data_IF_152187952696
#
_entry.id   IF_152187952696
#
_cell.length_a   1.000
_cell.length_b   1.000
_cell.length_c   1.000
_cell.angle_alpha   90.00
_cell.angle_beta   90.00
_cell.angle_gamma   90.00
#
_symmetry.space_group_name_H-M   'P 1'
#
loop_
_entity.id
_entity.type
_entity.pdbx_description
1 polymer ?
#
# COMPACT_ATOMS: atom_id res chain seq x y z
N UNK A 1 55.72 -22.14 42.32
CA UNK A 1 55.53 -22.36 41.20
C UNK A 1 57.14 -22.61 41.07
N UNK A 2 57.86 -23.30 40.38
CA UNK A 2 59.24 -22.92 39.35
C UNK A 2 58.50 -22.03 38.46
N UNK A 3 59.12 -20.91 38.46
CA UNK A 3 59.21 -19.51 37.12
C UNK A 3 60.42 -20.24 36.51
N UNK A 4 59.88 -20.01 35.05
CA UNK A 4 60.91 -20.22 33.87
C UNK A 4 61.10 -19.08 33.22
N UNK A 5 62.52 -18.74 32.61
CA UNK A 5 62.49 -17.81 31.48
C UNK A 5 61.74 -17.88 30.08
N UNK A 6 61.39 -17.25 29.17
CA UNK A 6 60.59 -16.81 28.32
C UNK A 6 62.12 -16.15 27.93
N UNK A 7 62.69 -16.71 25.81
CA UNK A 7 63.32 -15.56 25.16
C UNK A 7 62.32 -14.87 24.32
N UNK A 8 62.40 -13.15 24.61
CA UNK A 8 61.77 -12.49 23.57
C UNK A 8 62.53 -11.41 22.82
N UNK A 9 62.28 -10.61 21.78
CA UNK A 9 62.66 -9.97 21.20
C UNK A 9 62.46 -8.93 21.71
N UNK A 10 63.32 -7.24 21.70
CA UNK A 10 63.14 -6.40 22.25
C UNK A 10 61.89 -5.70 22.13
N UNK A 11 61.59 -5.64 20.66
CA UNK A 11 60.42 -5.42 19.94
C UNK A 11 59.10 -5.97 20.63
N UNK A 12 59.15 -7.12 20.33
CA UNK A 12 58.11 -8.11 21.04
C UNK A 12 57.98 -8.16 22.63
N UNK A 13 58.91 -7.42 23.39
CA UNK A 13 58.51 -7.14 24.53
C UNK A 13 58.22 -5.63 24.96
N UNK A 14 58.54 -4.69 24.22
CA UNK A 14 58.09 -3.73 23.85
C UNK A 14 56.51 -3.87 24.01
N UNK A 15 55.83 -4.76 23.13
CA UNK A 15 54.31 -4.75 22.54
C UNK A 15 53.41 -5.67 23.93
N UNK A 16 54.45 -6.61 24.44
CA UNK A 16 53.93 -7.27 25.39
C UNK A 16 53.93 -6.46 26.81
N UNK A 17 54.50 -5.14 26.69
CA UNK A 17 54.50 -4.22 27.90
C UNK A 17 53.23 -3.50 27.79
N UNK A 18 52.68 -2.75 26.55
CA UNK A 18 51.70 -2.10 26.10
C UNK A 18 50.13 -3.60 25.98
N UNK A 19 50.10 -4.31 25.56
CA UNK A 19 49.47 -5.37 26.23
C UNK A 19 49.06 -5.61 27.59
N UNK A 20 49.89 -6.07 28.38
CA UNK A 20 49.93 -5.85 29.70
C UNK A 20 49.44 -5.06 30.41
N UNK A 21 49.47 -3.55 29.79
CA UNK A 21 49.08 -2.65 30.27
C UNK A 21 47.70 -2.41 30.11
N UNK A 22 47.19 -2.17 28.64
CA UNK A 22 45.73 -2.67 27.90
C UNK A 22 45.23 -3.54 28.52
N UNK A 23 45.24 -4.39 28.84
CA UNK A 23 44.60 -5.79 29.63
C UNK A 23 44.51 -5.88 31.55
N UNK A 24 45.62 -5.27 32.18
CA UNK A 24 45.59 -5.12 33.55
C UNK A 24 45.82 -6.36 34.54
N UNK A 25 47.14 -6.60 33.30
CA UNK A 25 47.82 -8.17 33.80
C UNK A 25 49.18 -8.18 33.59
N UNK A 26 50.07 -8.55 34.52
CA UNK A 26 51.33 -8.74 34.79
C UNK A 26 51.77 -9.30 33.58
N UNK A 27 53.13 -9.85 33.37
CA UNK A 27 53.71 -10.04 31.66
C UNK A 27 53.46 -11.57 32.10
N UNK A 28 53.89 -12.23 33.46
CA UNK A 28 53.79 -13.96 33.29
C UNK A 28 51.95 -14.12 33.14
N UNK A 29 50.87 -13.30 33.38
CA UNK A 29 49.96 -14.22 33.77
C UNK A 29 49.26 -13.67 32.30
N UNK A 30 49.68 -12.53 31.31
CA UNK A 30 49.10 -12.53 30.28
C UNK A 30 49.93 -13.54 29.57
N UNK A 31 50.86 -14.43 29.62
CA UNK A 31 51.61 -15.65 28.81
C UNK A 31 50.92 -16.44 29.01
N UNK A 32 50.59 -16.86 30.20
CA UNK A 32 49.44 -18.21 30.85
C UNK A 32 48.46 -17.97 29.93
N UNK A 33 47.64 -16.71 29.98
CA UNK A 33 46.41 -16.94 29.45
C UNK A 33 46.25 -16.70 28.15
N UNK A 34 46.94 -16.34 27.71
CA UNK A 34 47.82 -16.49 26.17
C UNK A 34 47.75 -17.87 25.72
N UNK A 35 48.66 -18.44 26.31
CA UNK A 35 48.87 -20.01 26.20
C UNK A 35 47.24 -20.66 26.07
N UNK A 36 46.57 -20.68 27.65
CA UNK A 36 45.25 -20.92 27.72
C UNK A 36 44.15 -20.44 26.43
N UNK A 37 44.43 -19.83 26.53
CA UNK A 37 43.48 -19.17 25.15
C UNK A 37 43.65 -20.02 24.03
N UNK A 38 44.96 -19.96 23.37
CA UNK A 38 45.55 -20.95 22.07
C UNK A 38 44.98 -22.10 22.13
N UNK A 39 45.18 -22.76 23.53
CA UNK A 39 44.95 -24.16 23.84
C UNK A 39 43.18 -24.43 23.46
N UNK A 40 42.38 -23.58 24.29
CA UNK A 40 41.02 -23.38 24.36
C UNK A 40 40.92 -23.16 23.15
N UNK A 41 40.88 -22.09 22.04
CA UNK A 41 40.12 -22.08 20.98
C UNK A 41 40.69 -22.85 19.74
N UNK A 42 42.08 -23.53 20.03
CA UNK A 42 42.69 -24.09 18.74
C UNK A 42 43.18 -23.21 17.68
N UNK A 43 43.09 -21.88 17.77
CA UNK A 43 43.36 -20.60 16.84
C UNK A 43 45.11 -20.72 17.13
N UNK A 44 45.23 -21.15 16.34
CA UNK A 44 47.25 -20.74 15.39
C UNK A 44 47.86 -19.46 15.15
N UNK A 45 48.32 -19.42 15.83
CA UNK A 45 48.22 -17.49 15.75
C UNK A 45 49.52 -17.28 14.78
N UNK A 46 50.10 -18.29 13.94
CA UNK A 46 50.49 -17.96 12.49
C UNK A 46 49.33 -18.12 11.28
N UNK A 47 48.54 -18.28 11.89
CA UNK A 47 47.06 -18.54 10.44
C UNK A 47 46.85 -17.35 10.02
N UNK A 48 47.07 -16.56 8.83
CA UNK A 48 46.48 -15.29 8.89
C UNK A 48 45.21 -15.48 8.25
N UNK A 49 44.63 -16.26 8.49
CA UNK A 49 42.88 -16.19 8.40
C UNK A 49 42.61 -15.54 9.80
N UNK A 50 42.94 -15.37 10.90
CA UNK A 50 42.47 -15.19 12.03
C UNK A 50 42.50 -13.51 12.18
N UNK A 51 41.67 -12.82 11.02
CA UNK A 51 41.48 -11.51 10.81
C UNK A 51 40.74 -11.35 12.33
N UNK A 52 40.89 -9.66 12.87
CA UNK A 52 40.44 -9.23 13.66
C UNK A 52 38.66 -9.56 13.29
N UNK A 53 37.86 -9.61 14.60
CA UNK A 53 36.56 -10.09 14.49
C UNK A 53 35.92 -8.71 14.07
N UNK A 54 36.29 -7.56 14.31
CA UNK A 54 35.78 -6.23 13.87
C UNK A 54 35.82 -5.62 12.51
N UNK A 55 36.58 -6.36 11.89
CA UNK A 55 36.88 -6.40 10.28
C UNK A 55 35.62 -7.23 9.69
N UNK A 56 35.55 -8.54 10.51
CA UNK A 56 33.50 -9.31 9.70
C UNK A 56 32.83 -8.19 9.62
N UNK A 57 32.61 -7.64 11.34
CA UNK A 57 31.33 -7.30 11.71
C UNK A 57 31.00 -6.08 11.16
N UNK A 58 32.46 -5.05 10.68
CA UNK A 58 32.20 -4.01 9.37
C UNK A 58 31.92 -4.44 8.05
N UNK A 59 32.43 -5.52 7.32
CA UNK A 59 31.92 -5.94 6.29
C UNK A 59 30.11 -6.08 6.52
N UNK A 60 29.53 -7.07 7.10
CA UNK A 60 28.53 -7.41 7.54
C UNK A 60 27.61 -5.86 7.50
N UNK A 61 27.81 -5.00 8.28
CA UNK A 61 27.38 -4.09 8.44
C UNK A 61 27.10 -3.19 6.74
N UNK A 62 28.41 -3.36 6.23
CA UNK A 62 28.76 -2.94 4.73
C UNK A 62 27.59 -3.68 4.01
N UNK A 63 27.44 -5.08 3.85
CA UNK A 63 26.51 -5.84 3.21
C UNK A 63 24.88 -5.04 3.40
N UNK A 64 24.57 -5.15 4.49
CA UNK A 64 23.46 -5.10 5.23
C UNK A 64 23.09 -3.52 4.84
N UNK A 65 23.31 -2.68 4.63
CA UNK A 65 23.42 -1.56 3.66
C UNK A 65 23.26 -1.26 2.63
N UNK A 66 24.00 -2.00 1.92
CA UNK A 66 23.64 -2.30 0.60
C UNK A 66 22.44 -3.15 0.18
N UNK A 67 21.75 -4.07 0.74
CA UNK A 67 21.22 -4.92 0.67
C UNK A 67 19.41 -3.69 1.21
N UNK A 68 19.81 -2.83 1.92
CA UNK A 68 18.55 -2.27 1.97
C UNK A 68 18.76 -1.07 1.26
N UNK A 69 19.80 -0.21 0.13
CA UNK A 69 19.61 0.50 -0.50
C UNK A 69 19.45 -0.51 -1.94
N UNK A 70 19.36 -1.32 -1.57
CA UNK A 70 18.86 -2.68 -3.78
C UNK A 70 17.23 -2.70 -2.86
N UNK A 71 16.55 -3.01 -2.02
CA UNK A 71 15.25 -3.10 -1.68
C UNK A 71 14.68 -1.87 -1.38
N UNK A 72 15.24 -0.86 -0.95
CA UNK A 72 15.10 0.84 -1.62
C UNK A 72 14.43 1.46 -2.84
N UNK A 73 15.42 1.08 -3.91
CA UNK A 73 15.52 1.79 -5.18
C UNK A 73 15.09 0.35 -5.93
N UNK A 74 15.28 -0.50 -5.95
CA UNK A 74 14.55 -2.18 -6.88
C UNK A 74 13.48 -2.31 -6.74
N UNK A 75 12.15 -2.02 -5.40
CA UNK A 75 10.91 -2.17 -4.68
C UNK A 75 10.81 -1.71 -4.48
N UNK A 76 10.88 -0.90 -3.63
CA UNK A 76 9.64 -0.29 -2.46
C UNK A 76 9.51 1.37 -3.04
N UNK A 77 10.41 1.57 -3.99
CA UNK A 77 10.54 2.93 -4.89
C UNK A 77 9.36 2.99 -5.89
N UNK A 78 9.72 1.80 -6.90
CA UNK A 78 8.76 1.31 -7.49
C UNK A 78 7.46 1.09 -7.23
N UNK A 79 7.70 0.39 -6.18
CA UNK A 79 5.33 0.21 -5.13
C UNK A 79 4.84 1.07 -5.01
N UNK A 80 6.17 2.33 -4.35
CA UNK A 80 5.39 3.37 -4.10
C UNK A 80 4.36 4.28 -5.48
N UNK A 81 4.97 4.32 -6.65
CA UNK A 81 4.96 4.81 -7.84
C UNK A 81 3.97 4.41 -8.03
N UNK A 82 3.72 3.12 -8.39
CA UNK A 82 2.81 1.91 -8.96
C UNK A 82 1.59 2.23 -8.16
N UNK A 83 1.56 2.41 -6.80
CA UNK A 83 0.34 2.52 -5.91
C UNK A 83 -0.36 4.13 -6.43
N UNK A 84 0.79 5.26 -6.49
CA UNK A 84 0.31 6.45 -6.68
C UNK A 84 -0.03 6.17 -7.84
N UNK A 85 0.27 6.10 -8.87
CA UNK A 85 -0.22 5.92 -10.47
C UNK A 85 -1.22 5.50 -10.50
N UNK A 86 -2.04 4.32 -9.64
CA UNK A 86 -3.56 3.64 -9.69
C UNK A 86 -4.19 4.13 -9.11
N UNK A 87 -3.98 4.80 -7.84
CA UNK A 87 -4.52 5.59 -7.26
C UNK A 87 -4.94 6.97 -7.87
N UNK A 88 -4.21 7.58 -9.00
CA UNK A 88 -4.73 8.55 -9.76
C UNK A 88 -5.92 7.89 -10.91
N UNK A 89 -5.26 6.68 -11.59
CA UNK A 89 -5.75 5.97 -11.89
C UNK A 89 -7.78 5.84 -11.96
N UNK A 90 -7.42 5.32 -10.64
CA UNK A 90 -8.77 4.91 -10.12
C UNK A 90 -9.69 6.34 -9.76
N UNK A 91 -9.48 7.12 -9.51
CA UNK A 91 -10.09 8.85 -9.20
C UNK A 91 -10.47 8.78 -10.76
N UNK A 92 -9.94 9.26 -11.44
CA UNK A 92 -10.17 9.55 -12.86
C UNK A 92 -11.19 8.62 -13.50
N UNK A 93 -11.28 7.42 -13.25
CA UNK A 93 -12.21 6.46 -13.98
C UNK A 93 -13.28 6.50 -12.81
N UNK A 94 -13.22 6.62 -11.74
CA UNK A 94 -14.39 7.18 -10.61
C UNK A 94 -15.27 8.34 -11.16
N UNK A 95 -14.40 9.59 -11.70
CA UNK A 95 -15.07 10.95 -12.15
C UNK A 95 -15.54 10.31 -13.56
N UNK A 96 -15.26 9.89 -14.28
CA UNK A 96 -15.82 10.05 -15.64
C UNK A 96 -16.82 8.67 -15.27
N UNK A 97 -16.78 7.89 -14.44
CA UNK A 97 -18.53 7.13 -14.36
C UNK A 97 -19.24 7.80 -13.44
N UNK A 98 -19.19 8.72 -12.38
CA UNK A 98 -20.05 9.70 -12.13
C UNK A 98 -20.33 10.83 -13.06
N UNK A 99 -19.73 11.01 -14.36
CA UNK A 99 -20.20 11.94 -15.34
C UNK A 99 -21.17 11.60 -16.40
N UNK A 100 -20.60 10.51 -16.54
CA UNK A 100 -21.62 9.34 -17.32
C UNK A 100 -23.25 9.02 -16.93
N UNK A 101 -23.11 8.73 -15.28
CA UNK A 101 -23.99 8.75 -14.46
C UNK A 101 -25.23 9.40 -14.24
N UNK A 102 -24.40 10.99 -14.19
CA UNK A 102 -25.10 12.32 -14.23
C UNK A 102 -26.04 11.88 -15.50
N UNK A 103 -25.06 11.59 -16.61
CA UNK A 103 -25.79 12.27 -17.80
C UNK A 103 -26.63 10.71 -18.52
N UNK A 104 -26.84 9.92 -17.97
CA UNK A 104 -27.71 8.59 -18.20
C UNK A 104 -28.94 9.25 -17.07
N UNK A 105 -28.86 9.43 -15.90
CA UNK A 105 -30.05 9.88 -14.80
C UNK A 105 -30.84 11.53 -15.81
N UNK A 106 -29.52 12.30 -16.23
CA UNK A 106 -30.55 13.54 -17.06
C UNK A 106 -31.28 12.91 -18.34
N UNK A 107 -30.81 12.00 -18.65
CA UNK A 107 -31.51 10.94 -19.97
C UNK A 107 -32.67 10.24 -19.54
N UNK A 108 -32.76 9.84 -18.70
CA UNK A 108 -33.86 8.87 -18.48
C UNK A 108 -35.08 9.94 -17.94
N UNK A 109 -34.60 11.12 -16.85
CA UNK A 109 -36.08 12.32 -16.51
C UNK A 109 -36.50 12.57 -18.09
N UNK A 110 -35.92 13.28 -18.89
CA UNK A 110 -36.13 13.42 -20.09
C UNK A 110 -37.08 12.80 -20.75
N UNK A 111 -36.61 11.66 -20.88
CA UNK A 111 -37.30 10.72 -21.43
C UNK A 111 -38.51 10.51 -20.81
N UNK A 112 -38.99 10.24 -19.55
CA UNK A 112 -40.01 10.08 -18.74
C UNK A 112 -41.04 11.29 -18.60
N UNK A 113 -40.42 12.29 -18.80
CA UNK A 113 -41.07 13.74 -18.89
C UNK A 113 -41.57 13.76 -20.25
N UNK A 114 -40.82 13.24 -21.25
CA UNK A 114 -41.86 13.09 -22.57
C UNK A 114 -43.04 12.02 -23.25
N UNK A 115 -42.22 11.04 -22.27
CA UNK A 115 -43.36 9.62 -22.19
C UNK A 115 -44.25 10.39 -21.54
N UNK A 116 -44.68 10.86 -20.01
CA UNK A 116 -45.39 11.36 -19.33
C UNK A 116 -46.66 12.08 -19.76
N UNK A 117 -45.95 13.28 -20.84
CA UNK A 117 -46.61 14.80 -21.48
C UNK A 117 -47.33 14.02 -22.62
N UNK A 118 -46.82 12.70 -23.62
CA UNK A 118 -47.67 12.06 -24.67
C UNK A 118 -48.47 11.13 -24.57
N UNK A 119 -48.23 10.65 -22.78
CA UNK A 119 -49.47 9.71 -22.37
C UNK A 119 -50.49 10.67 -21.90
N UNK A 120 -50.25 11.88 -21.24
CA UNK A 120 -51.54 13.01 -20.99
C UNK A 120 -52.17 13.57 -22.11
N UNK A 121 -50.88 13.81 -23.02
CA UNK A 121 -52.15 14.36 -24.31
C UNK A 121 -53.04 13.12 -24.92
N UNK A 122 -52.25 11.48 -25.18
CA UNK A 122 -52.89 11.21 -25.79
C UNK A 122 -54.74 10.43 -25.10
N UNK A 123 -54.36 10.67 -23.12
CA UNK A 123 -55.59 10.56 -22.73
C UNK A 123 -56.01 11.62 -22.70
N UNK A 124 -55.70 13.00 -23.11
CA UNK A 124 -56.71 14.08 -23.03
C UNK A 124 -57.72 14.09 -24.65
N UNK A 125 -57.02 13.55 -25.62
CA UNK A 125 -57.56 13.34 -26.70
C UNK A 125 -58.76 11.95 -26.60
N UNK A 126 -58.72 11.09 -26.27
CA UNK A 126 -59.43 9.80 -25.99
C UNK A 126 -60.79 10.77 -25.21
N UNK A 127 -60.44 10.84 -23.86
CA UNK A 127 -61.68 12.29 -22.89
C UNK A 127 -62.57 12.76 -23.98
N UNK A 128 -61.86 13.47 -24.95
CA UNK A 128 -62.39 14.69 -25.96
C UNK A 128 -63.65 13.50 -26.68
N UNK A 129 -62.83 12.37 -27.02
CA UNK A 129 -63.27 11.19 -28.20
C UNK A 129 -64.95 10.81 -27.50
N UNK A 130 -65.05 10.27 -26.13
CA UNK A 130 -65.97 9.90 -25.43
C UNK A 130 -66.82 10.85 -25.00
N UNK A 131 -66.27 11.96 -24.29
CA UNK A 131 -67.00 12.94 -24.34
C UNK A 131 -68.40 13.49 -25.57
N UNK A 132 -67.34 13.37 -27.04
CA UNK A 132 -68.26 13.65 -28.44
C UNK A 132 -69.11 12.43 -28.36
N UNK A 133 -68.72 11.37 -28.40
CA UNK A 133 -69.61 10.36 -28.68
C UNK A 133 -70.85 10.02 -27.93
N UNK A 134 -70.49 10.79 -26.73
CA UNK A 134 -71.79 10.69 -25.67
C UNK A 134 -72.80 11.44 -25.88
N UNK A 135 -71.76 13.07 -26.34
CA UNK A 135 -72.86 13.84 -27.33
C UNK A 135 -74.06 13.41 -28.21
N UNK A 136 -72.92 12.29 -29.30
CA UNK A 136 -73.58 12.05 -29.84
C UNK A 136 -74.99 11.10 -29.97
N UNK A 137 -74.93 10.29 -28.71
CA UNK A 137 -75.73 9.34 -28.20
C UNK A 137 -77.21 9.90 -27.14
N UNK A 138 -76.53 10.76 -26.23
CA UNK A 138 -77.25 11.78 -25.71
C UNK A 138 -77.45 13.20 -25.97
N UNK A 139 -77.92 13.79 -26.86
CA UNK A 139 -77.76 15.12 -27.42
C UNK A 139 -78.67 16.05 -26.39
N UNK A 140 -79.55 15.48 -25.77
CA UNK A 140 -80.13 16.16 -24.89
C UNK A 140 -79.83 15.92 -22.98
N UNK A 141 -78.77 14.90 -23.21
CA UNK A 141 -78.90 14.84 -21.41
C UNK A 141 -79.77 13.85 -21.03
N UNK A 142 -80.99 13.02 -21.98
CA UNK A 142 -81.91 13.02 -21.10
C UNK A 142 -81.83 11.57 -20.15
N UNK A 143 -81.07 11.01 -20.27
CA UNK A 143 -80.36 9.24 -19.59
C UNK A 143 -79.15 9.55 -18.76
N UNK A 144 -78.73 11.26 -19.19
CA UNK A 144 -77.94 11.77 -17.67
C UNK A 144 -75.91 11.08 -17.78
N UNK A 145 -75.77 10.73 -19.52
CA UNK A 145 -74.64 9.85 -19.54
C UNK A 145 -73.73 11.02 -19.85
N UNK A 146 -73.63 12.13 -19.97
CA UNK A 146 -72.93 13.21 -20.10
C UNK A 146 -72.60 13.52 -18.97
N UNK A 147 -73.18 13.48 -17.28
CA UNK A 147 -73.31 14.03 -16.31
C UNK A 147 -72.58 13.03 -15.42
N UNK A 148 -72.76 11.70 -16.15
CA UNK A 148 -72.03 10.82 -15.07
C UNK A 148 -70.52 10.51 -15.69
N UNK A 149 -70.36 10.92 -16.61
CA UNK A 149 -68.76 10.57 -17.27
C UNK A 149 -68.28 12.42 -16.96
N UNK A 150 -68.77 13.22 -16.95
CA UNK A 150 -68.02 14.64 -16.13
C UNK A 150 -68.18 14.34 -14.57
N UNK A 151 -68.87 13.65 -14.08
CA UNK A 151 -68.40 13.20 -12.24
C UNK A 151 -67.35 11.92 -12.09
N UNK A 152 -67.15 11.47 -13.41
CA UNK A 152 -66.06 10.63 -13.20
C UNK A 152 -64.76 11.26 -13.55
N UNK A 153 -64.57 12.03 -13.97
CA UNK A 153 -63.06 13.25 -14.33
C UNK A 153 -63.13 14.28 -13.78
N UNK A 154 -63.51 14.14 -12.74
CA UNK A 154 -63.57 15.71 -11.10
C UNK A 154 -63.32 14.72 -10.38
#
# INVERSE_FOLDING_TARGET
>A
MAKKSILISAYHHKELAKLSEAFGYSYYKLVEEMITYFKKTGINPLDSKNENPSKAVRELDKRLISFIRIQERDILKPLRQEVYDYSQEQKHEIQNSYKILIEELSRIDRYERERANTALAEIKKQRKAVIAIAKLIDAKNKSGILSKINNLFD
#
